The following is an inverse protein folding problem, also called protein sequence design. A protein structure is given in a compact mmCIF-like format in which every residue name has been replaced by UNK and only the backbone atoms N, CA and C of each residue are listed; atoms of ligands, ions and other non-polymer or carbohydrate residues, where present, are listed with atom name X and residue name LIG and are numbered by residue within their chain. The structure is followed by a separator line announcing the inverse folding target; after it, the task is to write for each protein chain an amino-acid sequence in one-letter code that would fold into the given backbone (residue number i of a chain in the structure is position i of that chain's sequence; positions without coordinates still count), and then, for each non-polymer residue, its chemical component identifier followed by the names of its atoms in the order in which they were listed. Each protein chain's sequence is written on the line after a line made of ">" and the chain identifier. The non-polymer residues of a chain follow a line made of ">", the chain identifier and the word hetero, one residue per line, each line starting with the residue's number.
data_IF_673734059988
#
_entry.id   IF_673734059988
#
_cell.length_a   1.000
_cell.length_b   1.000
_cell.length_c   1.000
_cell.angle_alpha   90.00
_cell.angle_beta   90.00
_cell.angle_gamma   90.00
#
_symmetry.space_group_name_H-M   'P 1'
#
loop_
_entity.id
_entity.type
_entity.pdbx_description
1 polymer ?
#
# COMPACT_ATOMS: atom_id res chain seq x y z
N UNK A 1 -1.54 -5.71 -27.90
CA UNK A 1 -2.23 -4.88 -26.48
C UNK A 1 -0.90 -3.66 -26.49
N UNK A 2 -0.75 -2.93 -27.02
CA UNK A 2 0.29 -2.07 -26.79
C UNK A 2 0.57 -1.22 -25.31
N UNK A 3 -0.86 -0.76 -25.04
CA UNK A 3 -0.64 -0.42 -23.42
C UNK A 3 -0.39 -1.66 -21.76
N UNK A 4 -0.80 -2.73 -22.16
CA UNK A 4 -0.65 -3.99 -21.32
C UNK A 4 1.10 -4.26 -21.57
N UNK A 5 1.68 -4.31 -22.85
CA UNK A 5 3.29 -4.22 -22.86
C UNK A 5 4.14 -3.25 -22.70
N UNK A 6 3.47 -1.93 -22.64
CA UNK A 6 4.72 -0.63 -21.90
C UNK A 6 4.47 -1.06 -20.43
N UNK A 7 3.05 -1.47 -19.47
CA UNK A 7 2.98 -1.59 -18.46
C UNK A 7 4.07 -3.15 -17.68
N UNK A 8 3.89 -3.43 -18.50
CA UNK A 8 4.89 -5.36 -18.45
C UNK A 8 6.79 -4.49 -18.81
N UNK A 9 6.95 -3.62 -19.52
CA UNK A 9 8.19 -3.06 -20.32
C UNK A 9 8.73 -2.64 -18.68
N UNK A 10 7.89 -1.39 -18.46
CA UNK A 10 8.18 -0.57 -17.07
C UNK A 10 8.08 -1.40 -15.82
N UNK A 11 7.51 -2.43 -15.60
CA UNK A 11 7.00 -3.05 -14.29
C UNK A 11 8.56 -4.18 -14.43
N UNK A 12 8.82 -4.68 -15.31
CA UNK A 12 10.40 -5.30 -15.25
C UNK A 12 11.54 -4.23 -14.98
N UNK A 13 11.73 -3.42 -15.50
CA UNK A 13 12.61 -2.03 -15.10
C UNK A 13 12.59 -1.92 -14.01
N UNK A 14 11.72 -1.05 -13.36
CA UNK A 14 11.08 -1.17 -11.53
C UNK A 14 11.68 -2.44 -11.31
N UNK A 15 11.08 -3.56 -11.30
CA UNK A 15 11.96 -4.94 -10.62
C UNK A 15 13.25 -4.82 -10.54
N UNK A 16 13.66 -4.19 -11.77
CA UNK A 16 15.46 -4.21 -11.84
C UNK A 16 15.73 -4.05 -10.69
N UNK A 17 15.36 -2.73 -10.58
CA UNK A 17 15.46 -1.39 -9.37
C UNK A 17 15.48 -2.07 -8.53
N UNK A 18 14.07 -2.53 -7.94
CA UNK A 18 13.97 -2.90 -6.81
C UNK A 18 14.66 -3.92 -5.92
N UNK A 19 15.18 -4.90 -7.16
CA UNK A 19 15.98 -6.44 -6.65
C UNK A 19 17.25 -5.42 -6.77
N UNK A 20 18.01 -4.71 -7.00
CA UNK A 20 19.43 -3.82 -6.90
C UNK A 20 19.60 -2.97 -5.49
N UNK A 21 17.82 -2.32 -4.85
CA UNK A 21 18.34 -2.04 -4.03
C UNK A 21 17.49 -2.80 -2.44
N UNK A 22 17.31 -3.90 -2.67
CA UNK A 22 16.73 -5.37 -2.11
C UNK A 22 15.30 -4.75 -0.95
N UNK A 23 14.14 -4.31 -2.18
CA UNK A 23 13.31 -3.67 -1.81
C UNK A 23 12.39 -4.22 -2.51
N UNK A 24 11.26 -4.47 -2.22
CA UNK A 24 9.80 -5.44 -2.47
C UNK A 24 9.10 -4.32 -3.79
N UNK A 25 8.73 -4.85 -4.86
CA UNK A 25 7.66 -4.60 -5.69
C UNK A 25 6.13 -4.83 -5.96
N UNK A 26 5.71 -3.97 -4.83
CA UNK A 26 4.06 -4.31 -5.02
C UNK A 26 3.27 -3.57 -6.26
N UNK A 27 2.46 -4.55 -6.73
CA UNK A 27 1.79 -3.89 -7.65
C UNK A 27 0.29 -3.80 -7.14
N UNK A 28 -0.48 -2.41 -7.77
CA UNK A 28 -1.41 -2.01 -7.22
C UNK A 28 -2.23 -2.43 -8.41
N UNK A 29 -3.49 -2.81 -8.06
CA UNK A 29 -4.80 -3.26 -8.70
C UNK A 29 -4.89 -4.58 -9.49
N UNK A 30 -3.72 -4.43 -9.91
CA UNK A 30 -2.93 -5.71 -10.75
C UNK A 30 -2.70 -7.04 -10.51
N UNK A 31 -3.43 -8.13 -10.18
CA UNK A 31 -2.78 -9.27 -9.94
C UNK A 31 -2.05 -10.01 -11.01
N UNK A 32 -2.46 -9.75 -12.21
CA UNK A 32 -1.88 -10.43 -13.56
C UNK A 32 -0.52 -9.85 -13.76
N UNK A 33 -0.66 -8.78 -13.79
CA UNK A 33 0.53 -7.88 -14.16
C UNK A 33 1.72 -8.25 -12.78
N UNK A 34 1.28 -8.30 -11.25
CA UNK A 34 2.13 -8.93 -10.43
C UNK A 34 2.82 -10.06 -10.84
N UNK A 35 2.17 -11.49 -11.46
CA UNK A 35 2.51 -12.40 -12.07
C UNK A 35 3.53 -12.19 -13.10
N UNK A 36 2.64 -11.71 -14.53
CA UNK A 36 3.35 -11.49 -15.07
C UNK A 36 4.72 -10.89 -15.21
N UNK A 37 5.33 -9.76 -14.66
CA UNK A 37 6.45 -9.25 -14.11
C UNK A 37 7.33 -9.60 -12.61
N UNK A 38 6.67 -10.77 -12.70
CA UNK A 38 7.48 -11.59 -11.26
C UNK A 38 7.79 -10.56 -9.92
N UNK A 39 6.56 -9.47 -9.71
CA UNK A 39 6.61 -8.79 -8.93
C UNK A 39 6.97 -9.33 -7.09
N UNK A 40 6.49 -8.96 -6.50
CA UNK A 40 6.71 -9.32 -4.73
C UNK A 40 5.26 -9.24 -3.89
N UNK A 41 4.59 -8.59 -4.81
CA UNK A 41 3.46 -8.65 -4.10
C UNK A 41 2.39 -7.90 -5.19
N UNK A 42 0.78 -7.96 -4.96
CA UNK A 42 0.17 -6.89 -5.22
C UNK A 42 -0.68 -6.19 -3.91
N UNK A 43 -1.53 -5.08 -4.14
CA UNK A 43 -1.87 -4.19 -3.24
C UNK A 43 -3.45 -4.57 -3.84
N UNK A 44 -4.61 -4.64 -3.23
CA UNK A 44 -5.93 -4.04 -3.81
C UNK A 44 -7.15 -3.56 -2.79
N UNK A 45 -7.34 -2.99 -3.69
CA UNK A 45 -8.63 -1.90 -3.18
C UNK A 45 -10.27 -2.91 -2.97
N UNK A 46 -11.24 -1.96 -2.49
CA UNK A 46 -12.58 -3.14 -2.11
C UNK A 46 -13.12 -2.81 -3.23
N UNK A 47 -13.08 -2.17 -4.23
CA UNK A 47 -13.29 -2.59 -5.93
C UNK A 47 -12.84 -3.23 -7.00
N UNK A 48 -11.59 -3.96 -5.81
CA UNK A 48 -10.42 -4.65 -7.20
C UNK A 48 -11.03 -6.06 -7.26
N UNK A 49 -9.94 -6.96 -7.59
CA UNK A 49 -9.96 -8.43 -7.67
C UNK A 49 -10.43 -8.69 -6.25
N UNK A 50 -11.14 -9.82 -6.03
CA UNK A 50 -11.15 -10.58 -4.87
C UNK A 50 -10.22 -11.09 -4.81
N UNK A 51 -9.55 -11.39 -3.16
CA UNK A 51 -8.47 -11.67 -2.39
C UNK A 51 -8.16 -12.95 -2.73
N UNK A 52 -9.21 -13.90 -2.76
CA UNK A 52 -9.29 -15.36 -3.39
C UNK A 52 -9.13 -15.76 -4.79
N UNK A 53 -9.05 -14.81 -5.93
CA UNK A 53 -9.02 -14.76 -7.28
C UNK A 53 -7.95 -14.42 -7.25
N UNK A 54 -6.87 -13.63 -6.47
CA UNK A 54 -5.64 -12.84 -6.68
C UNK A 54 -4.99 -13.74 -6.21
N UNK A 55 -5.20 -14.66 -4.85
CA UNK A 55 -4.13 -15.42 -4.71
C UNK A 55 -4.15 -16.68 -5.47
N UNK A 56 -5.27 -17.15 -6.08
CA UNK A 56 -5.12 -18.27 -7.07
C UNK A 56 -4.04 -17.84 -8.26
N UNK A 57 -3.82 -16.70 -8.48
CA UNK A 57 -3.06 -16.04 -9.74
C UNK A 57 -1.63 -16.09 -9.13
N UNK A 58 -1.60 -15.36 -8.10
CA UNK A 58 0.03 -15.12 -7.41
C UNK A 58 0.53 -15.91 -6.63
N UNK A 59 -0.41 -16.36 -6.11
CA UNK A 59 0.09 -17.80 -5.38
C UNK A 59 0.41 -16.86 -4.19
N UNK A 60 2.05 -17.70 -3.38
CA UNK A 60 2.67 -17.46 -2.39
C UNK A 60 2.92 -16.01 -2.35
N UNK A 61 2.75 -14.84 -3.14
CA UNK A 61 3.24 -13.60 -2.74
C UNK A 61 2.45 -12.94 -2.19
N UNK A 62 3.30 -12.01 -1.79
CA UNK A 62 2.35 -10.72 -0.82
C UNK A 62 0.79 -10.17 -1.49
N UNK A 63 -0.15 -10.35 -0.61
CA UNK A 63 -1.39 -9.73 -1.12
C UNK A 63 -1.94 -8.59 0.10
N UNK A 64 -2.09 -7.35 -0.09
CA UNK A 64 -2.17 -6.25 1.01
C UNK A 64 -3.67 -5.79 0.81
N UNK A 65 -4.49 -5.34 1.19
CA UNK A 65 -5.80 -5.05 1.47
C UNK A 65 -6.04 -3.41 1.80
N UNK A 66 -6.43 -2.72 1.22
CA UNK A 66 -7.22 -1.54 1.53
C UNK A 66 -8.31 -1.82 2.40
N UNK A 67 -8.78 -1.22 4.06
CA UNK A 67 -9.83 -1.47 4.87
C UNK A 67 -10.34 0.17 5.24
N UNK A 68 -9.77 0.91 4.51
CA UNK A 68 -10.15 2.24 4.78
C UNK A 68 -10.59 2.90 6.30
N UNK A 69 -11.62 2.96 6.98
CA UNK A 69 -11.56 3.37 8.29
C UNK A 69 -12.73 2.24 8.84
N UNK A 70 -12.41 0.48 8.49
CA UNK A 70 -13.02 -0.67 8.92
C UNK A 70 -12.44 -1.76 9.47
N UNK A 71 -12.71 -1.81 10.74
CA UNK A 71 -12.51 -3.18 11.24
C UNK A 71 -13.39 -4.28 10.84
N UNK A 72 -14.39 -4.08 10.43
CA UNK A 72 -14.87 -4.88 9.44
C UNK A 72 -14.57 -5.57 8.17
N UNK A 73 -14.24 -4.46 7.42
CA UNK A 73 -13.11 -4.63 6.33
C UNK A 73 -11.72 -5.76 6.52
N UNK A 74 -11.38 -4.91 7.81
CA UNK A 74 -9.87 -5.39 8.57
C UNK A 74 -10.40 -6.91 8.70
N UNK A 75 -11.18 -7.26 9.28
CA UNK A 75 -11.49 -8.89 9.77
C UNK A 75 -11.56 -9.49 8.71
N UNK A 76 -12.07 -9.35 7.91
CA UNK A 76 -12.49 -10.06 6.65
C UNK A 76 -10.99 -10.45 5.59
N UNK A 77 -10.09 -9.25 5.78
CA UNK A 77 -9.26 -9.34 5.00
C UNK A 77 -8.17 -10.27 5.40
N UNK A 78 -8.34 -10.50 7.36
CA UNK A 78 -7.65 -11.41 7.86
C UNK A 78 -7.98 -12.14 7.69
N UNK A 79 -9.24 -12.86 7.70
CA UNK A 79 -9.91 -14.26 7.09
C UNK A 79 -9.35 -15.00 6.19
N UNK A 80 -9.36 -13.66 5.35
CA UNK A 80 -8.83 -14.14 4.02
C UNK A 80 -7.61 -14.34 3.56
N UNK A 81 -6.87 -14.17 4.34
CA UNK A 81 -5.17 -14.45 4.76
C UNK A 81 -4.51 -13.29 3.94
N UNK A 82 -4.89 -12.08 3.55
CA UNK A 82 -4.36 -10.34 3.37
C UNK A 82 -2.98 -10.69 4.13
N UNK A 83 -1.75 -10.94 3.39
CA UNK A 83 -0.49 -10.59 4.63
C UNK A 83 -0.19 -9.19 5.43
N UNK A 84 -0.74 -8.62 4.60
CA UNK A 84 -0.82 -7.05 5.25
C UNK A 84 -2.23 -6.06 4.94
N UNK A 85 -2.69 -5.31 5.93
CA UNK A 85 -4.22 -4.39 5.63
C UNK A 85 -3.56 -3.18 5.65
N UNK A 86 -4.39 -2.31 5.02
CA UNK A 86 -3.92 -1.02 5.06
C UNK A 86 -5.22 0.05 5.37
N UNK A 87 -4.84 1.32 6.04
CA UNK A 87 -6.38 2.10 6.66
C UNK A 87 -6.08 3.33 6.30
N UNK A 88 -6.93 3.86 5.94
CA UNK A 88 -6.89 5.04 5.52
C UNK A 88 -7.97 6.21 4.62
N UNK A 89 -7.61 7.46 4.25
CA UNK A 89 -6.88 8.26 4.31
C UNK A 89 -6.80 8.82 5.76
N UNK A 90 -5.89 8.95 6.48
CA UNK A 90 -5.54 10.12 8.04
C UNK A 90 -5.30 10.85 7.57
N UNK A 91 -4.95 11.27 6.48
CA UNK A 91 -5.52 13.08 6.18
C UNK A 91 -5.70 13.24 4.70
N UNK A 92 -5.85 14.34 4.82
CA UNK A 92 -6.32 14.86 3.28
C UNK A 92 -5.71 14.90 2.01
N UNK A 93 -5.54 14.09 1.18
CA UNK A 93 -4.44 13.87 0.13
C UNK A 93 -5.43 14.65 -1.53
N UNK A 94 -3.77 15.03 -1.95
CA UNK A 94 -3.90 15.75 -3.14
C UNK A 94 -3.96 14.55 -4.54
N UNK A 95 -3.68 13.48 -4.07
CA UNK A 95 -3.22 12.28 -4.97
C UNK A 95 -4.74 11.32 -5.85
N UNK A 96 -5.52 11.32 -3.72
CA UNK A 96 -6.85 10.82 -4.61
C UNK A 96 -8.09 11.50 -3.73
N UNK A 97 -9.09 12.26 -4.06
CA UNK A 97 -10.15 12.18 -3.43
C UNK A 97 -10.87 11.17 -2.87
N UNK A 98 -10.42 10.67 -1.60
CA UNK A 98 -11.25 9.68 -1.20
C UNK A 98 -12.16 9.80 0.15
N UNK A 99 -13.52 9.21 -0.19
CA UNK A 99 -14.87 9.52 1.06
C UNK A 99 -14.56 9.01 1.87
N UNK A 100 -13.11 8.14 2.54
CA UNK A 100 -13.11 7.90 3.45
C UNK A 100 -11.97 8.95 4.33
N UNK A 101 -11.92 8.60 5.67
CA UNK A 101 -11.39 9.30 6.70
C UNK A 101 -10.94 8.19 7.80
N UNK A 102 -9.75 7.87 8.24
CA UNK A 102 -9.42 7.14 9.24
C UNK A 102 -9.18 7.68 10.16
N UNK A 103 -10.14 7.33 11.66
CA UNK A 103 -9.50 7.59 12.78
C UNK A 103 -8.56 7.02 13.43
N UNK A 104 -7.22 7.66 13.86
CA UNK A 104 -6.26 7.08 14.67
C UNK A 104 -6.01 5.96 15.70
N UNK A 105 -7.92 6.03 16.25
CA UNK A 105 -7.63 4.86 17.33
C UNK A 105 -7.98 3.59 16.25
N UNK A 106 -8.41 3.23 14.98
CA UNK A 106 -8.46 2.18 14.58
C UNK A 106 -7.01 1.48 14.35
N UNK A 107 -5.88 2.21 14.28
CA UNK A 107 -4.78 1.83 14.74
C UNK A 107 -4.55 1.06 16.09
N UNK A 108 -5.15 1.53 17.04
CA UNK A 108 -4.88 0.46 18.18
C UNK A 108 -5.79 -0.53 18.37
N UNK A 109 -7.31 -0.43 17.98
CA UNK A 109 -8.31 -1.62 17.86
C UNK A 109 -7.56 -2.69 17.00
N UNK A 110 -7.19 -2.42 15.86
CA UNK A 110 -7.18 -3.58 15.22
C UNK A 110 -5.66 -4.17 15.57
N UNK A 111 -4.41 -3.73 16.22
CA UNK A 111 -3.61 -4.86 17.16
C UNK A 111 -4.20 -5.48 17.92
N UNK A 112 -5.55 -5.11 18.25
CA UNK A 112 -6.52 -6.79 19.50
C UNK A 112 -7.16 -7.39 18.71
N UNK A 113 -6.93 -7.66 17.64
CA UNK A 113 -7.10 -8.54 16.29
C UNK A 113 -6.59 -9.17 15.67
N UNK A 114 -5.60 -8.36 15.64
CA UNK A 114 -4.83 -9.35 14.36
C UNK A 114 -3.12 -9.10 14.47
N UNK A 115 -2.30 -9.82 14.17
CA UNK A 115 -0.43 -9.47 14.66
C UNK A 115 -0.27 -9.17 13.01
N UNK A 116 -1.04 -9.24 11.51
CA UNK A 116 -0.74 -8.79 10.36
C UNK A 116 0.06 -7.43 10.21
N UNK A 117 1.00 -6.97 9.43
CA UNK A 117 1.47 -5.82 9.40
C UNK A 117 0.21 -4.88 8.92
N UNK A 118 0.50 -3.23 9.44
CA UNK A 118 -0.38 -2.28 8.92
C UNK A 118 0.05 -1.45 8.73
N UNK A 119 -0.66 -0.90 7.61
CA UNK A 119 0.16 -0.22 6.58
C UNK A 119 -0.61 1.38 7.33
N UNK A 120 -0.45 2.67 7.49
CA UNK A 120 -1.05 3.91 7.41
C UNK A 120 -1.02 4.43 6.34
N UNK A 121 -2.09 5.37 5.22
CA UNK A 121 -2.05 5.69 3.94
C UNK A 121 -2.98 6.97 3.89
N UNK A 122 -2.47 8.05 3.02
CA UNK A 122 -3.29 8.64 2.72
C UNK A 122 -2.96 10.13 3.38
N UNK A 123 -2.33 11.21 2.74
CA UNK A 123 -1.70 12.65 2.97
C UNK A 123 -0.73 12.59 4.19
N UNK A 124 0.13 11.32 4.29
CA UNK A 124 1.18 11.16 5.30
C UNK A 124 2.39 12.30 4.32
N UNK A 125 3.33 13.06 5.05
CA UNK A 125 4.04 14.33 5.30
C UNK A 125 4.97 14.42 6.69
N UNK A 126 5.94 14.85 6.23
CA UNK A 126 7.00 15.47 7.70
C UNK A 126 6.00 15.67 8.85
N UNK A 127 5.01 16.02 8.71
CA UNK A 127 4.18 16.62 10.13
C UNK A 127 4.17 16.05 10.73
N UNK A 128 3.12 14.89 10.11
CA UNK A 128 2.17 13.96 10.70
C UNK A 128 2.59 12.03 10.90
N UNK A 129 3.73 11.99 10.14
CA UNK A 129 4.00 10.52 10.22
C UNK A 129 4.24 9.81 11.60
N UNK A 130 5.09 10.88 12.35
CA UNK A 130 5.72 10.09 13.54
C UNK A 130 4.32 9.71 14.28
N UNK A 131 3.19 10.88 14.40
CA UNK A 131 1.82 10.11 14.94
C UNK A 131 1.10 8.92 14.59
N UNK A 132 1.53 8.46 13.43
CA UNK A 132 0.62 7.47 12.93
C UNK A 132 1.95 5.97 13.61
N UNK A 133 3.24 6.21 13.42
CA UNK A 133 4.25 5.23 14.03
C UNK A 133 3.52 5.25 15.54
N UNK A 134 3.73 6.25 16.03
CA UNK A 134 3.77 5.69 17.62
C UNK A 134 2.04 5.38 17.72
N UNK A 135 1.33 5.59 17.29
CA UNK A 135 -0.17 5.23 17.11
C UNK A 135 0.28 3.21 16.41
N UNK A 136 0.75 2.68 16.39
CA UNK A 136 1.33 1.34 16.32
C UNK A 136 1.33 1.29 14.42
N UNK A 137 1.12 2.17 13.98
CA UNK A 137 1.60 1.52 11.77
C UNK A 137 2.67 0.83 11.90
N UNK A 138 3.21 0.01 11.54
CA UNK A 138 4.22 -0.85 11.38
C UNK A 138 4.91 -0.58 9.75
N UNK A 139 4.24 0.48 8.76
CA UNK A 139 4.15 1.18 7.57
C UNK A 139 3.92 2.28 7.56
N UNK A 140 3.93 3.02 6.78
CA UNK A 140 3.40 4.07 6.27
C UNK A 140 3.64 3.79 4.68
N UNK A 141 2.62 4.46 3.77
CA UNK A 141 2.44 4.89 2.49
C UNK A 141 2.54 6.11 1.98
N UNK A 142 3.42 6.54 1.43
CA UNK A 142 3.82 8.07 0.75
C UNK A 142 3.55 8.10 -0.54
N UNK A 143 3.01 9.22 -0.82
CA UNK A 143 2.93 9.20 -2.35
C UNK A 143 3.08 11.00 -2.48
N UNK A 144 1.90 11.36 -2.31
CA UNK A 144 2.02 12.89 -2.84
C UNK A 144 2.67 13.56 -2.14
N UNK A 145 3.43 13.65 -1.09
CA UNK A 145 4.43 14.09 0.24
C UNK A 145 6.02 14.07 -0.68
N UNK A 146 5.96 13.09 -1.57
CA UNK A 146 7.95 12.47 -2.10
C UNK A 146 7.05 13.01 -3.93
N UNK A 147 6.42 12.52 -4.54
CA UNK A 147 6.36 12.57 -5.86
C UNK A 147 5.48 14.24 -6.38
N UNK A 148 4.83 14.93 -6.10
CA UNK A 148 4.10 16.06 -6.40
C UNK A 148 4.94 17.20 -5.41
N UNK A 149 5.85 17.04 -4.48
CA UNK A 149 6.38 18.14 -4.32
C UNK A 149 7.12 18.80 -5.17
N UNK A 150 7.22 20.05 -5.62
CA UNK A 150 7.85 21.18 -6.52
C UNK A 150 8.80 21.94 -6.02
N UNK A 151 9.10 21.82 -4.75
CA UNK A 151 9.88 22.53 -4.01
C UNK A 151 11.50 21.53 -4.09
N UNK A 152 11.35 20.28 -3.86
CA UNK A 152 12.34 19.44 -3.23
C UNK A 152 12.31 18.19 -4.43
N UNK A 153 13.10 17.44 -4.36
CA UNK A 153 13.62 16.09 -5.01
C UNK A 153 13.30 15.00 -4.07
N UNK A 154 12.93 13.97 -4.94
CA UNK A 154 11.75 12.74 -3.89
C UNK A 154 12.93 12.34 -2.72
N UNK A 155 14.34 12.11 -3.13
CA UNK A 155 15.22 11.88 -2.53
C UNK A 155 15.96 12.95 -0.94
N UNK A 156 15.47 14.02 -1.33
CA UNK A 156 15.43 15.18 -0.09
C UNK A 156 14.54 15.27 0.95
N UNK A 157 13.02 14.71 0.35
CA UNK A 157 11.87 14.18 0.59
C UNK A 157 12.01 13.42 1.72
N UNK A 158 11.94 11.98 1.22
CA UNK A 158 12.81 11.11 1.91
C UNK A 158 13.34 11.61 3.24
N UNK A 159 14.98 11.80 3.22
CA UNK A 159 15.11 12.29 4.28
C UNK A 159 15.02 12.94 5.15
N UNK A 160 13.44 13.70 5.03
CA UNK A 160 13.19 14.42 6.27
C UNK A 160 12.23 13.17 6.96
N UNK A 161 11.71 12.29 6.73
CA UNK A 161 10.70 11.39 7.11
C UNK A 161 11.72 10.34 7.76
N UNK A 162 12.95 10.13 7.44
CA UNK A 162 13.74 8.99 7.96
C UNK A 162 14.86 9.24 8.92
#
# INVERSE_FOLDING_TARGET
>A
NTRLEKKILIGKKVKKICKKFKVKLIINDDPYLTKKINADGCHLGQSDMNIHKARNIIKNKIIGITCHNSIKLAKIAVRNKADYIAFGAFNDSKTKKTRFQANINILHLIKKITKIPVVAIGGINQKNYKKLLLNKANFLAISGYIWNNKKYKPTEDIKKII
#
